data_IF_430337211575
#
_entry.id   IF_430337211575
#
_cell.length_a   1.000
_cell.length_b   1.000
_cell.length_c   1.000
_cell.angle_alpha   90.00
_cell.angle_beta   90.00
_cell.angle_gamma   90.00
#
_symmetry.space_group_name_H-M   'P 1'
#
loop_
_entity.id
_entity.type
_entity.pdbx_description
1 polymer ?
#
# COMPACT_ATOMS: atom_id res chain seq x y z
N UNK A 1 -19.46 46.38 -49.69
CA UNK A 1 -19.46 46.08 -48.29
C UNK A 1 -18.27 44.77 -48.15
N UNK A 2 -17.24 44.97 -47.70
CA UNK A 2 -16.08 43.94 -47.48
C UNK A 2 -16.30 43.28 -46.65
N UNK A 3 -16.74 41.73 -46.92
CA UNK A 3 -16.10 41.47 -45.16
C UNK A 3 -15.12 40.62 -45.01
N UNK A 4 -14.50 41.03 -43.47
CA UNK A 4 -13.41 40.75 -43.07
C UNK A 4 -13.54 39.41 -42.33
N UNK A 5 -13.00 38.28 -43.07
CA UNK A 5 -12.65 37.35 -42.36
C UNK A 5 -11.62 37.36 -41.31
N UNK A 6 -11.82 37.33 -40.22
CA UNK A 6 -11.16 37.00 -39.19
C UNK A 6 -10.65 35.42 -39.21
N UNK A 7 -8.89 35.53 -39.56
CA UNK A 7 -8.26 34.11 -39.64
C UNK A 7 -8.41 34.49 -37.98
N UNK A 8 -8.69 32.92 -37.36
CA UNK A 8 -8.68 32.43 -36.05
C UNK A 8 -7.19 32.09 -35.47
N UNK A 9 -6.77 32.67 -34.79
CA UNK A 9 -5.31 32.85 -34.52
C UNK A 9 -5.42 30.89 -33.55
N UNK A 10 -4.74 30.48 -34.37
CA UNK A 10 -3.96 29.45 -33.99
C UNK A 10 -2.68 29.30 -33.03
N UNK A 11 -3.11 29.07 -32.00
CA UNK A 11 -1.87 29.01 -30.84
C UNK A 11 -0.92 28.44 -31.32
N UNK A 12 0.36 29.02 -31.72
CA UNK A 12 1.40 28.38 -31.89
C UNK A 12 1.76 27.35 -30.92
N UNK A 13 2.59 26.60 -31.03
CA UNK A 13 3.39 25.82 -29.65
C UNK A 13 3.84 27.03 -28.75
N UNK A 14 3.75 26.80 -27.64
CA UNK A 14 3.98 27.79 -26.48
C UNK A 14 4.88 26.97 -25.90
N UNK A 15 6.40 27.71 -26.63
CA UNK A 15 7.74 27.74 -26.70
C UNK A 15 7.96 28.29 -24.84
N UNK A 16 7.04 27.77 -24.05
CA UNK A 16 7.43 28.55 -22.91
C UNK A 16 8.96 28.24 -22.60
N UNK A 17 9.89 28.80 -21.37
CA UNK A 17 11.08 28.23 -21.22
C UNK A 17 11.28 26.67 -21.46
N UNK A 18 12.09 25.89 -21.92
CA UNK A 18 12.56 24.60 -22.08
C UNK A 18 12.59 24.37 -20.29
N UNK A 19 11.32 23.97 -19.63
CA UNK A 19 10.90 23.29 -18.21
C UNK A 19 11.57 22.04 -18.65
N UNK A 20 13.31 22.14 -18.04
CA UNK A 20 13.76 21.24 -17.74
C UNK A 20 12.40 19.75 -17.27
N UNK A 21 12.29 18.49 -18.32
CA UNK A 21 10.98 18.25 -18.02
C UNK A 21 12.02 17.52 -16.63
N UNK A 22 11.49 17.84 -15.19
CA UNK A 22 12.09 17.60 -14.06
C UNK A 22 12.15 15.50 -14.27
N UNK A 23 13.03 15.26 -13.86
CA UNK A 23 13.66 13.89 -13.84
C UNK A 23 12.31 12.94 -12.79
N UNK A 24 11.09 13.85 -12.08
CA UNK A 24 9.92 13.15 -12.16
C UNK A 24 9.58 11.85 -13.09
N UNK A 25 9.62 12.13 -14.17
CA UNK A 25 9.00 11.19 -15.07
C UNK A 25 10.04 9.94 -14.87
N UNK A 26 11.60 9.91 -14.23
CA UNK A 26 12.33 8.65 -14.26
C UNK A 26 12.61 8.14 -12.79
N UNK A 27 11.81 7.88 -11.56
CA UNK A 27 11.63 6.68 -11.12
C UNK A 27 10.97 5.72 -11.89
N UNK A 28 11.71 4.62 -12.77
CA UNK A 28 11.57 4.12 -13.40
C UNK A 28 9.82 3.45 -12.65
N UNK A 29 9.06 2.71 -12.92
CA UNK A 29 8.13 2.73 -12.28
C UNK A 29 8.10 1.06 -11.12
N UNK A 30 9.30 0.35 -12.03
CA UNK A 30 10.02 -0.58 -11.09
C UNK A 30 10.71 -0.37 -9.50
N UNK A 31 11.45 1.01 -10.20
CA UNK A 31 12.15 1.51 -8.63
C UNK A 31 11.33 1.55 -7.75
N UNK A 32 10.36 2.42 -7.86
CA UNK A 32 9.09 2.72 -7.07
C UNK A 32 8.64 1.01 -6.16
N UNK A 33 8.31 0.52 -7.49
CA UNK A 33 7.79 -1.20 -6.79
C UNK A 33 9.09 -1.43 -5.71
N UNK A 34 10.25 -1.61 -5.83
CA UNK A 34 11.59 -2.16 -5.20
C UNK A 34 11.47 -1.92 -4.10
N UNK A 35 11.38 -0.27 -4.35
CA UNK A 35 11.75 0.22 -3.16
C UNK A 35 10.11 -0.01 -2.20
N UNK A 36 9.24 -0.09 -2.52
CA UNK A 36 7.99 -0.31 -1.17
C UNK A 36 8.17 -1.53 -1.15
N UNK A 37 8.31 -2.77 -1.80
CA UNK A 37 9.05 -4.08 -1.72
C UNK A 37 9.86 -4.11 -0.46
N UNK A 38 11.37 -3.10 -0.75
CA UNK A 38 11.75 -3.32 0.60
C UNK A 38 11.44 -2.45 1.56
N UNK A 39 10.69 -1.81 1.42
CA UNK A 39 10.07 -1.53 2.88
C UNK A 39 8.96 -2.15 3.03
N UNK A 40 8.14 -2.87 2.71
CA UNK A 40 7.48 -4.06 2.86
C UNK A 40 8.02 -4.85 3.60
N UNK A 41 9.38 -5.41 3.72
CA UNK A 41 10.24 -6.46 4.04
C UNK A 41 10.72 -5.94 5.27
N UNK A 42 11.06 -5.06 5.45
CA UNK A 42 11.38 -4.06 6.32
C UNK A 42 10.24 -4.13 7.79
N UNK A 43 9.02 -3.83 7.14
CA UNK A 43 8.15 -3.92 8.44
C UNK A 43 7.31 -4.88 8.96
N UNK A 44 6.98 -5.04 10.33
CA UNK A 44 6.67 -5.80 11.00
C UNK A 44 5.55 -6.44 10.32
N UNK A 45 5.29 -7.83 10.69
CA UNK A 45 4.27 -8.66 9.88
C UNK A 45 3.05 -8.04 11.15
N UNK A 46 3.07 -7.54 12.37
CA UNK A 46 2.28 -7.49 13.46
C UNK A 46 1.11 -6.86 12.68
N UNK A 47 1.30 -6.35 11.79
CA UNK A 47 0.16 -5.53 11.03
C UNK A 47 -0.65 -6.04 9.83
N UNK A 48 -1.61 -6.28 9.93
CA UNK A 48 -2.65 -7.03 8.59
C UNK A 48 -1.64 -6.89 7.18
N UNK A 49 -2.35 -7.73 6.41
CA UNK A 49 -1.69 -7.38 4.73
C UNK A 49 -1.95 -5.88 4.13
N UNK A 50 -2.71 -5.69 4.57
CA UNK A 50 -3.50 -4.12 3.61
C UNK A 50 -2.60 -3.04 4.25
N UNK A 51 -2.59 -3.28 5.55
CA UNK A 51 -2.37 -1.76 6.29
C UNK A 51 -0.28 -1.91 6.09
N UNK A 52 0.14 -3.21 6.10
CA UNK A 52 1.43 -3.25 5.75
C UNK A 52 1.89 -2.82 4.19
N UNK A 53 1.57 -2.92 3.39
CA UNK A 53 1.34 -2.53 2.01
C UNK A 53 0.78 -0.26 2.04
N UNK A 54 0.25 0.00 2.67
CA UNK A 54 -0.05 1.06 3.10
C UNK A 54 0.97 1.99 3.86
N UNK A 55 1.51 1.15 4.43
CA UNK A 55 2.37 1.83 5.83
C UNK A 55 3.84 1.90 4.08
N UNK A 56 3.95 0.92 3.39
CA UNK A 56 5.29 0.86 2.66
C UNK A 56 5.05 1.98 1.69
N UNK A 57 3.92 2.12 1.07
CA UNK A 57 3.61 3.46 0.25
C UNK A 57 3.56 4.38 1.28
N UNK A 58 3.32 4.64 2.28
CA UNK A 58 3.39 6.02 3.28
C UNK A 58 5.51 5.96 3.16
N UNK A 59 6.24 5.19 3.79
CA UNK A 59 7.14 5.72 3.75
C UNK A 59 7.85 5.96 2.25
N UNK A 60 7.69 5.43 1.31
CA UNK A 60 8.66 6.10 0.11
C UNK A 60 8.05 7.14 -0.35
N UNK A 61 6.56 7.51 -0.07
CA UNK A 61 6.29 8.73 -0.44
C UNK A 61 7.10 10.00 -0.02
N UNK A 62 7.04 9.53 1.42
CA UNK A 62 7.73 10.63 2.21
C UNK A 62 9.37 10.84 2.21
N UNK A 63 9.49 9.80 1.85
CA UNK A 63 11.13 10.04 1.34
C UNK A 63 11.29 10.59 0.16
N UNK A 64 10.35 10.29 -0.88
CA UNK A 64 10.10 10.58 -2.26
C UNK A 64 9.96 12.32 -2.81
N UNK A 65 9.13 13.03 -1.76
CA UNK A 65 8.24 13.83 -1.63
C UNK A 65 9.53 14.68 -1.14
N UNK A 66 10.79 15.02 -0.59
CA UNK A 66 12.18 15.91 -0.43
C UNK A 66 12.92 15.59 -1.60
N UNK A 67 12.99 14.04 -1.88
CA UNK A 67 13.92 13.64 -2.76
C UNK A 67 14.40 13.82 -4.44
N UNK A 68 13.69 15.05 -4.67
CA UNK A 68 14.09 15.17 -6.13
C UNK A 68 15.15 15.81 -6.17
N UNK A 69 15.96 14.98 -7.33
CA UNK A 69 17.37 15.54 -7.87
C UNK A 69 18.56 14.42 -6.74
N UNK A 70 17.83 13.75 -5.99
CA UNK A 70 19.20 12.54 -5.30
C UNK A 70 19.50 11.53 -5.65
N UNK A 71 20.62 10.83 -5.31
CA UNK A 71 21.55 9.95 -5.97
C UNK A 71 19.95 8.39 -5.80
N UNK A 72 20.09 7.38 -6.47
CA UNK A 72 19.09 6.68 -6.23
C UNK A 72 19.61 5.42 -4.53
N UNK A 73 20.37 5.70 -4.68
CA UNK A 73 21.18 4.73 -3.32
C UNK A 73 21.02 5.80 -2.22
N UNK A 74 21.07 7.25 -2.08
CA UNK A 74 20.63 8.02 -1.44
C UNK A 74 19.11 7.43 -0.54
N UNK A 75 18.40 7.46 -2.00
CA UNK A 75 16.61 7.23 -1.44
C UNK A 75 16.93 5.94 -0.80
N UNK A 76 17.35 4.83 -1.60
CA UNK A 76 17.34 3.50 -0.97
C UNK A 76 17.23 3.35 0.44
N UNK A 77 18.80 4.11 0.90
CA UNK A 77 18.92 3.96 2.46
C UNK A 77 18.15 4.96 3.11
N UNK A 78 17.54 5.72 2.66
CA UNK A 78 16.67 6.92 3.73
C UNK A 78 15.24 6.17 3.82
N UNK A 79 14.89 5.39 2.63
CA UNK A 79 13.68 4.16 3.18
C UNK A 79 13.96 2.92 3.94
N UNK A 80 14.82 2.35 3.91
CA UNK A 80 15.28 1.21 4.87
C UNK A 80 15.40 2.09 6.54
N UNK A 81 15.94 3.43 6.42
CA UNK A 81 16.28 3.75 7.93
C UNK A 81 14.57 4.52 8.03
N UNK A 82 14.24 5.00 7.19
CA UNK A 82 12.60 5.76 7.85
C UNK A 82 11.71 4.25 7.76
N UNK A 83 11.76 3.05 7.68
CA UNK A 83 11.17 2.17 7.59
C UNK A 83 11.71 1.54 8.91
N UNK A 84 12.88 1.57 9.41
CA UNK A 84 13.50 0.60 10.03
C UNK A 84 13.08 1.72 11.83
N UNK A 85 13.17 3.12 11.43
CA UNK A 85 12.08 3.70 12.11
C UNK A 85 11.10 3.45 12.64
N UNK A 86 10.11 3.64 11.89
CA UNK A 86 8.57 2.99 11.65
C UNK A 86 8.45 1.67 13.03
N UNK A 87 9.57 0.63 12.01
CA UNK A 87 9.17 -0.46 12.99
C UNK A 87 9.66 -0.30 14.61
N UNK A 88 10.61 0.55 14.63
CA UNK A 88 10.87 0.78 16.50
C UNK A 88 10.17 1.52 17.10
N UNK A 89 9.17 2.17 16.45
CA UNK A 89 8.13 3.26 17.63
C UNK A 89 7.09 2.72 17.89
N UNK A 90 6.81 1.01 17.10
CA UNK A 90 5.40 0.50 17.74
C UNK A 90 5.18 -0.41 18.98
N UNK A 91 4.48 -0.16 19.66
CA UNK A 91 4.17 -0.76 21.07
C UNK A 91 4.27 -2.14 20.71
N UNK A 92 4.40 -2.91 22.23
CA UNK A 92 4.54 -4.50 22.82
C UNK A 92 3.18 -4.98 22.21
N UNK A 93 1.30 -4.26 22.19
CA UNK A 93 0.34 -4.75 21.68
C UNK A 93 0.83 -4.88 20.18
N UNK A 94 1.16 -4.56 19.10
CA UNK A 94 1.45 -5.30 18.31
C UNK A 94 2.32 -5.96 17.89
N UNK A 95 3.32 -6.48 18.56
CA UNK A 95 4.36 -7.17 18.55
C UNK A 95 3.15 -8.73 18.87
N UNK A 96 2.32 -8.51 19.96
CA UNK A 96 1.61 -9.61 19.94
C UNK A 96 0.21 -10.05 18.81
N UNK A 97 0.00 -8.64 18.06
CA UNK A 97 -0.66 -9.08 16.91
C UNK A 97 0.25 -10.00 15.80
N UNK A 98 1.23 -9.51 15.65
CA UNK A 98 2.36 -10.48 14.64
C UNK A 98 2.66 -11.93 15.09
N UNK A 99 2.59 -12.39 16.40
CA UNK A 99 2.38 -14.06 16.64
C UNK A 99 1.02 -14.96 15.47
N UNK A 100 0.41 -13.77 15.27
CA UNK A 100 -0.92 -14.78 14.94
C UNK A 100 -1.49 -13.98 13.14
N UNK A 101 -0.01 -13.39 12.98
CA UNK A 101 -0.09 -12.45 11.93
C UNK A 101 0.27 -13.71 10.29
N UNK A 102 -0.40 -13.84 9.83
CA UNK A 102 0.06 -14.62 8.78
C UNK A 102 1.04 -13.97 7.49
N UNK A 103 1.91 -15.11 7.52
CA UNK A 103 3.32 -15.18 6.68
C UNK A 103 2.96 -15.00 4.81
N UNK A 104 3.07 -13.89 4.62
CA UNK A 104 2.69 -14.09 3.23
C UNK A 104 3.64 -14.65 2.67
N UNK A 105 3.43 -15.26 1.58
CA UNK A 105 3.65 -16.28 0.32
C UNK A 105 4.72 -15.11 0.11
N UNK A 106 5.98 -15.91 -0.03
CA UNK A 106 7.27 -15.72 -0.53
C UNK A 106 7.32 -15.05 -2.05
N UNK A 107 6.25 -14.99 -3.30
CA UNK A 107 5.93 -14.24 -4.53
C UNK A 107 5.20 -12.58 -4.02
N UNK A 108 4.85 -12.53 -3.73
CA UNK A 108 3.82 -11.08 -2.64
C UNK A 108 4.47 -10.25 -3.48
N UNK A 109 4.03 -9.51 -4.61
CA UNK A 109 4.21 -8.37 -4.81
C UNK A 109 3.59 -6.86 -4.14
N UNK A 110 3.90 -5.97 -3.17
CA UNK A 110 3.12 -5.00 -3.34
C UNK A 110 2.59 -3.74 -4.15
N UNK A 111 3.23 -4.24 -4.79
CA UNK A 111 2.82 -2.91 -6.05
C UNK A 111 2.10 -3.90 -7.40
N UNK A 112 2.24 -4.65 -7.54
CA UNK A 112 1.64 -5.97 -8.26
C UNK A 112 -0.01 -5.37 -8.39
N UNK A 113 -0.56 -5.29 -9.74
CA UNK A 113 -2.40 -5.66 -9.60
C UNK A 113 -2.81 -5.98 -9.72
N UNK A 114 -2.09 -7.47 -9.69
CA UNK A 114 -2.91 -8.52 -9.98
C UNK A 114 -3.65 -8.62 -8.57
N UNK A 115 -5.22 -8.43 -8.27
CA UNK A 115 -5.65 -9.02 -6.73
C UNK A 115 -5.39 -10.23 -6.80
N UNK A 116 -4.84 -10.93 -5.81
CA UNK A 116 -4.70 -12.11 -5.08
C UNK A 116 -5.91 -12.89 -4.56
N UNK A 117 -6.30 -13.46 -5.68
CA UNK A 117 -8.12 -14.10 -5.45
C UNK A 117 -7.62 -15.34 -4.34
N UNK A 118 -6.63 -15.80 -4.39
CA UNK A 118 -6.44 -16.86 -2.99
C UNK A 118 -6.30 -15.86 -1.91
N UNK A 119 -5.78 -14.47 -1.93
CA UNK A 119 -5.85 -13.74 -0.63
C UNK A 119 -7.70 -13.35 -0.04
N UNK A 120 -8.22 -13.05 -0.86
CA UNK A 120 -9.55 -12.41 -1.10
C UNK A 120 -10.34 -13.78 -0.84
N UNK A 121 -10.29 -14.65 -1.57
CA UNK A 121 -10.53 -15.96 -1.19
C UNK A 121 -10.74 -16.63 0.44
N UNK A 122 -9.23 -16.21 1.34
CA UNK A 122 -9.00 -17.22 2.32
C UNK A 122 -9.61 -15.75 3.90
N UNK A 123 -9.91 -14.58 2.71
CA UNK A 123 -10.43 -13.69 3.97
C UNK A 123 -12.22 -14.36 4.09
N UNK A 124 -12.53 -14.84 2.60
CA UNK A 124 -14.50 -14.71 2.66
C UNK A 124 -14.33 -15.94 3.30
N UNK A 125 -13.14 -17.45 3.71
CA UNK A 125 -13.52 -18.32 4.74
C UNK A 125 -13.29 -18.29 6.08
N UNK A 126 -12.54 -17.16 5.91
CA UNK A 126 -12.24 -17.27 7.94
C UNK A 126 -13.75 -16.12 8.20
N UNK A 127 -13.89 -15.18 7.44
CA UNK A 127 -15.30 -15.20 7.96
C UNK A 127 -16.42 -15.29 7.98
N UNK A 128 -16.48 -16.38 7.31
CA UNK A 128 -17.11 -17.45 7.29
C UNK A 128 -17.21 -18.30 8.18
N UNK A 129 -15.81 -18.50 8.72
CA UNK A 129 -15.92 -19.60 9.84
C UNK A 129 -16.17 -19.00 11.26
N UNK A 130 -15.75 -17.46 11.64
CA UNK A 130 -16.15 -16.96 12.34
C UNK A 130 -17.67 -16.40 12.88
N UNK A 131 -18.20 -15.99 11.51
CA UNK A 131 -19.59 -15.98 11.53
C UNK A 131 -20.33 -17.69 12.16
N UNK A 132 -19.53 -18.56 11.25
CA UNK A 132 -20.96 -20.46 11.68
C UNK A 132 -20.41 -20.49 12.93
N UNK A 133 -18.99 -20.31 13.79
CA UNK A 133 -18.94 -20.84 15.21
C UNK A 133 -19.53 -19.64 16.23
N UNK A 134 -19.85 -18.51 16.05
CA UNK A 134 -20.91 -17.16 16.59
C UNK A 134 -21.92 -17.89 16.58
N UNK A 135 -22.75 -18.10 15.04
CA UNK A 135 -23.95 -18.68 15.22
C UNK A 135 -24.06 -19.56 16.06
N UNK A 136 -23.32 -21.06 15.97
CA UNK A 136 -23.34 -22.24 16.68
C UNK A 136 -23.36 -22.10 18.19
N UNK A 137 -22.79 -21.22 18.83
CA UNK A 137 -22.42 -21.07 20.14
C UNK A 137 -23.55 -20.15 20.84
N UNK A 138 -24.12 -18.90 20.02
CA UNK A 138 -25.38 -18.40 20.29
C UNK A 138 -26.75 -19.59 19.86
N UNK A 139 -26.89 -20.35 18.87
CA UNK A 139 -27.76 -21.20 18.94
C UNK A 139 -27.95 -22.29 20.25
N UNK A 140 -26.73 -22.91 20.50
CA UNK A 140 -26.87 -23.66 21.64
C UNK A 140 -27.03 -22.67 23.09
N UNK A 141 -26.13 -22.07 23.22
CA UNK A 141 -26.66 -21.51 24.58
C UNK A 141 -28.10 -20.98 24.27
N UNK A 142 -29.04 -20.45 22.91
CA UNK A 142 -30.47 -20.50 23.13
C UNK A 142 -31.45 -21.81 23.94
N UNK A 143 -30.48 -22.63 23.18
CA UNK A 143 -31.37 -24.21 23.19
C UNK A 143 -31.17 -24.45 24.80
N UNK A 144 -29.78 -24.95 25.36
CA UNK A 144 -29.57 -24.79 26.86
C UNK A 144 -30.65 -23.70 27.60
N UNK A 145 -30.47 -22.94 27.40
CA UNK A 145 -31.85 -22.07 28.07
C UNK A 145 -33.12 -22.20 28.10
N UNK A 146 -33.46 -22.81 26.91
CA UNK A 146 -35.13 -23.38 26.51
C UNK A 146 -35.00 -24.49 27.49
N UNK A 147 -34.42 -25.66 27.28
CA UNK A 147 -34.08 -26.83 28.39
C UNK A 147 -33.41 -26.47 29.67
N UNK A 148 -33.42 -25.46 30.44
CA UNK A 148 -33.08 -25.28 31.85
C UNK A 148 -34.47 -24.59 31.85
N UNK A 149 -35.40 -23.88 31.31
CA UNK A 149 -36.57 -23.35 31.98
C UNK A 149 -37.54 -24.21 32.17
#
# INVERSE_FOLDING_TARGET
>A
MSATVQTPLVPGPIQGPTREEPQIEALLPDDYASLVHLAYLILPPSISRPRRVAAAHGVVQRVLSPAEGYPHEFIRRSVVQEAARQASRRTALCRLGGLFAPSDAADFTPCARDLDSAAVQQRTRRGRRVASTITVLTAVGILASLLMS
#
